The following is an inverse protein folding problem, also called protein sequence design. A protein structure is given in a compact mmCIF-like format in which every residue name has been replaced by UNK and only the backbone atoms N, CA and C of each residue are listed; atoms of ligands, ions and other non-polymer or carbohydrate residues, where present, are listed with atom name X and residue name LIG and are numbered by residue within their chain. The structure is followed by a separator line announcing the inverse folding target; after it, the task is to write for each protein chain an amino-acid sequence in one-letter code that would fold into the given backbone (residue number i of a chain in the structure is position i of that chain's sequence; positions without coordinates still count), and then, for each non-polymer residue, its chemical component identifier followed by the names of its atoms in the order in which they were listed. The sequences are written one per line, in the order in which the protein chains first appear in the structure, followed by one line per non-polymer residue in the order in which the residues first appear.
data_IF_403356701957
#
_entry.id   IF_403356701957
#
_cell.length_a   1.000
_cell.length_b   1.000
_cell.length_c   1.000
_cell.angle_alpha   90.00
_cell.angle_beta   90.00
_cell.angle_gamma   90.00
#
_symmetry.space_group_name_H-M   'P 1'
#
loop_
_entity.id
_entity.type
_entity.pdbx_description
1 polymer ?
#
# COMPACT_ATOMS: atom_id res chain seq x y z
N UNK A 1 -15.51 20.90 -17.42
CA UNK A 1 -14.43 20.03 -18.41
C UNK A 1 -13.29 20.73 -17.50
N UNK A 2 -12.65 18.45 -17.31
CA UNK A 2 -11.75 18.45 -16.68
C UNK A 2 -10.43 19.26 -17.30
N UNK A 3 -9.54 19.65 -16.62
CA UNK A 3 -8.19 20.31 -17.50
C UNK A 3 -7.48 18.41 -17.86
N UNK A 4 -7.46 17.68 -19.03
CA UNK A 4 -6.40 17.05 -19.19
C UNK A 4 -5.20 17.10 -18.70
N UNK A 5 -4.81 17.85 -18.37
CA UNK A 5 -3.25 17.98 -18.37
C UNK A 5 -3.02 18.70 -16.93
N UNK A 6 -4.01 18.36 -15.85
CA UNK A 6 -3.97 18.67 -14.77
C UNK A 6 -3.36 17.26 -13.93
N UNK A 7 -2.40 17.96 -13.36
CA UNK A 7 -1.37 16.88 -12.33
C UNK A 7 -0.84 17.15 -10.83
N UNK A 8 -1.21 16.99 -10.06
CA UNK A 8 -0.29 17.27 -8.66
C UNK A 8 1.16 16.52 -8.23
N UNK A 9 1.76 17.64 -8.10
CA UNK A 9 3.37 16.54 -7.14
C UNK A 9 2.96 15.72 -5.93
N UNK A 10 1.71 16.68 -5.15
CA UNK A 10 1.09 15.71 -3.96
C UNK A 10 -0.30 15.75 -3.87
N UNK A 11 -1.22 14.84 -3.22
CA UNK A 11 -2.26 15.01 -2.78
C UNK A 11 -2.11 14.85 -1.41
N UNK A 12 -3.26 15.15 -0.57
CA UNK A 12 -3.16 14.62 0.80
C UNK A 12 -4.95 14.52 0.92
N UNK A 13 -5.05 13.11 2.24
CA UNK A 13 -6.28 13.26 2.85
C UNK A 13 -6.32 13.58 3.72
N UNK A 14 -6.74 14.45 4.66
CA UNK A 14 -7.31 15.13 5.79
C UNK A 14 -8.43 13.96 6.15
N UNK A 15 -8.52 12.63 6.39
CA UNK A 15 -9.80 12.04 6.36
C UNK A 15 -8.78 10.69 6.65
N UNK A 16 -10.04 9.74 7.84
CA UNK A 16 -10.04 8.57 8.13
C UNK A 16 -9.93 7.46 7.00
N UNK A 17 -9.06 6.61 6.81
CA UNK A 17 -8.96 5.22 6.28
C UNK A 17 -8.85 5.73 4.45
N UNK A 18 -7.62 6.58 4.29
CA UNK A 18 -7.69 6.72 2.74
C UNK A 18 -6.46 6.30 2.28
N UNK A 19 -5.46 5.48 2.87
CA UNK A 19 -4.59 5.21 2.79
C UNK A 19 -4.82 3.35 2.19
N UNK A 20 -5.32 3.40 0.96
CA UNK A 20 -5.81 2.28 0.53
C UNK A 20 -5.26 1.78 -0.67
N UNK A 21 -5.52 0.75 -0.96
CA UNK A 21 -4.60 0.28 -2.41
C UNK A 21 -6.36 0.99 -3.76
N UNK A 22 -6.61 0.81 -3.45
CA UNK A 22 -8.06 1.29 -4.01
C UNK A 22 -8.15 2.63 -4.10
N UNK A 23 -7.71 3.56 -3.33
CA UNK A 23 -7.75 4.93 -3.66
C UNK A 23 -6.46 4.96 -4.14
N UNK A 24 -5.49 4.89 -4.09
CA UNK A 24 -4.22 5.19 -4.36
C UNK A 24 -3.95 3.97 -5.99
N UNK A 25 -5.02 3.40 -6.39
CA UNK A 25 -4.75 3.22 -7.72
C UNK A 25 -5.97 3.66 -8.46
N UNK A 26 -6.45 4.22 -7.87
CA UNK A 26 -7.34 6.02 -8.66
C UNK A 26 -6.43 7.38 -8.27
N UNK A 27 -5.96 7.72 -7.66
CA UNK A 27 -4.90 8.40 -7.57
C UNK A 27 -3.84 8.77 -8.38
N UNK A 28 -3.55 7.56 -9.02
CA UNK A 28 -1.60 7.67 -9.19
C UNK A 28 -2.11 8.08 -10.87
N UNK A 29 -3.61 8.70 -11.43
CA UNK A 29 -3.66 9.13 -12.86
C UNK A 29 -3.60 10.79 -12.29
N UNK A 30 -3.49 11.31 -11.46
CA UNK A 30 -3.83 12.44 -10.83
C UNK A 30 -2.69 13.30 -10.11
N UNK A 31 -1.47 12.90 -9.04
CA UNK A 31 -0.34 12.95 -8.85
C UNK A 31 0.86 12.01 -8.41
N UNK A 32 1.58 13.02 -7.93
CA UNK A 32 2.77 11.73 -8.11
C UNK A 32 2.87 11.21 -5.98
N UNK A 33 2.83 11.81 -5.35
CA UNK A 33 2.09 11.16 -4.04
C UNK A 33 0.94 11.95 -3.53
N UNK A 34 0.90 11.07 -2.47
CA UNK A 34 0.04 10.62 -1.70
C UNK A 34 0.21 10.72 -0.29
N UNK A 35 -0.26 10.99 0.68
CA UNK A 35 -0.19 11.67 1.71
C UNK A 35 -1.66 11.37 2.59
N UNK A 36 -1.79 9.66 3.41
CA UNK A 36 -3.08 9.55 4.02
C UNK A 36 -2.94 8.32 4.80
N UNK A 37 -4.46 8.06 5.41
CA UNK A 37 -4.16 7.45 6.70
C UNK A 37 -4.52 6.09 6.85
N UNK A 38 -4.40 4.64 7.16
CA UNK A 38 -4.65 3.57 6.86
C UNK A 38 -5.85 3.44 8.28
N UNK A 39 -5.39 3.82 9.08
CA UNK A 39 -6.48 4.04 10.15
C UNK A 39 -7.34 5.09 10.49
N UNK A 40 -8.34 5.27 11.14
CA UNK A 40 -9.26 6.38 11.95
C UNK A 40 -8.44 7.73 11.78
N UNK A 41 -8.43 9.03 11.93
CA UNK A 41 -7.70 10.09 12.37
C UNK A 41 -8.79 10.86 13.57
N UNK A 42 -8.31 11.31 14.10
CA UNK A 42 -8.81 12.39 15.23
C UNK A 42 -9.32 13.43 14.69
N UNK A 43 -10.77 13.84 15.39
CA UNK A 43 -11.14 15.03 14.82
C UNK A 43 -10.54 16.60 14.81
N UNK A 44 -9.44 16.44 15.41
CA UNK A 44 -8.16 17.82 15.67
C UNK A 44 -7.79 17.55 14.31
N UNK A 45 -8.20 16.92 13.09
CA UNK A 45 -7.61 16.97 11.62
C UNK A 45 -6.48 17.12 11.56
N UNK A 46 -5.43 17.59 10.62
CA UNK A 46 -3.96 18.03 10.32
C UNK A 46 -3.46 19.25 10.56
N UNK A 47 -2.19 19.13 11.66
CA UNK A 47 -1.48 20.05 12.27
C UNK A 47 -0.65 20.86 11.04
N UNK A 48 -0.87 22.17 10.48
CA UNK A 48 -0.25 23.07 9.43
C UNK A 48 0.93 23.30 9.83
N UNK A 49 1.34 22.76 11.02
CA UNK A 49 2.93 23.74 11.36
C UNK A 49 4.05 22.72 10.42
N UNK A 50 3.77 21.63 9.82
CA UNK A 50 4.20 21.13 8.46
C UNK A 50 4.65 22.44 7.54
N UNK A 51 3.55 23.37 7.47
CA UNK A 51 4.40 24.81 6.69
C UNK A 51 5.31 25.76 6.89
N UNK A 52 6.26 25.61 8.46
CA UNK A 52 7.35 26.30 8.80
C UNK A 52 8.50 25.32 8.13
N UNK A 53 8.74 23.58 8.21
CA UNK A 53 9.26 22.95 7.39
C UNK A 53 9.46 23.42 6.22
N UNK A 54 8.34 23.57 5.27
CA UNK A 54 8.58 24.21 3.56
C UNK A 54 9.27 25.70 3.94
N UNK A 55 8.35 26.38 4.85
CA UNK A 55 9.63 27.66 4.91
C UNK A 55 11.29 27.83 5.48
N UNK A 56 11.20 27.05 6.36
CA UNK A 56 12.71 26.89 6.82
C UNK A 56 13.67 25.96 5.56
N UNK A 57 12.72 25.39 4.73
CA UNK A 57 13.57 24.48 3.59
C UNK A 57 12.79 24.88 1.97
N UNK A 58 12.76 25.38 1.91
CA UNK A 58 11.88 26.12 0.36
C UNK A 58 11.92 24.63 -0.48
N UNK A 59 13.28 24.33 -0.68
CA UNK A 59 13.33 22.71 -1.88
C UNK A 59 13.38 21.89 -1.54
N UNK A 60 12.57 21.34 -0.26
CA UNK A 60 11.54 20.41 -0.26
C UNK A 60 10.88 19.99 -1.58
N UNK A 61 10.80 18.76 -1.64
CA UNK A 61 9.90 17.99 -2.79
C UNK A 61 8.45 17.43 -2.18
N UNK A 62 7.90 16.89 -3.00
CA UNK A 62 6.55 16.18 -2.48
C UNK A 62 6.36 14.82 -1.74
N UNK A 63 7.68 14.70 -1.71
CA UNK A 63 7.86 13.53 -0.81
C UNK A 63 8.39 14.27 0.69
N UNK A 64 9.18 14.95 0.57
CA UNK A 64 10.09 15.38 1.74
C UNK A 64 8.64 16.42 2.69
N UNK A 65 7.83 17.21 1.67
CA UNK A 65 5.93 17.73 2.15
C UNK A 65 5.78 16.38 3.02
N UNK A 66 5.57 15.55 2.07
CA UNK A 66 4.41 14.32 3.14
C UNK A 66 5.38 13.71 3.95
N UNK A 67 6.51 13.82 4.65
CA UNK A 67 7.14 13.29 5.14
C UNK A 67 6.59 14.29 6.60
N UNK A 68 7.19 15.83 6.24
CA UNK A 68 6.60 17.07 7.09
C UNK A 68 4.81 16.73 7.96
N UNK A 69 4.45 16.33 6.56
CA UNK A 69 3.06 16.53 7.02
C UNK A 69 3.07 15.49 7.92
N UNK A 70 2.66 14.10 7.81
CA UNK A 70 2.97 13.08 8.40
C UNK A 70 3.42 13.21 10.07
N UNK A 71 4.59 13.46 9.79
CA UNK A 71 5.55 13.85 11.07
C UNK A 71 4.83 14.96 12.16
N UNK A 72 4.47 16.62 11.77
CA UNK A 72 3.41 17.44 12.55
C UNK A 72 2.13 16.71 12.96
N UNK A 73 1.49 15.40 11.83
CA UNK A 73 0.20 15.08 12.22
C UNK A 73 0.59 14.29 13.61
N UNK A 74 1.65 13.36 13.57
CA UNK A 74 1.67 11.98 14.48
C UNK A 74 1.81 12.84 15.96
N UNK A 75 3.18 14.25 15.79
CA UNK A 75 3.65 14.66 17.15
C UNK A 75 1.80 15.47 17.77
N UNK A 76 1.07 15.94 16.83
CA UNK A 76 -0.19 16.97 17.28
C UNK A 76 -0.97 15.93 17.73
N UNK A 77 -1.04 15.00 17.14
CA UNK A 77 -2.08 14.03 18.07
C UNK A 77 -1.65 13.16 18.75
N UNK A 78 -0.54 12.62 19.27
CA UNK A 78 0.25 12.04 20.52
C UNK A 78 0.60 12.76 21.76
N UNK A 79 0.35 14.80 21.20
CA UNK A 79 0.49 15.86 22.40
C UNK A 79 -0.80 15.74 22.97
N UNK A 80 -1.52 15.78 22.21
CA UNK A 80 -3.39 15.85 22.51
C UNK A 80 -3.44 14.30 23.28
N UNK A 81 -3.55 12.85 22.77
CA UNK A 81 -4.02 12.29 23.20
C UNK A 81 -2.34 11.10 23.44
N UNK A 82 -1.64 10.70 23.70
CA UNK A 82 -0.70 9.48 23.80
C UNK A 82 -1.50 8.67 23.27
N UNK A 83 -2.50 7.71 23.65
CA UNK A 83 -2.90 6.49 23.68
C UNK A 83 -3.48 6.20 22.45
N UNK A 84 -3.88 7.29 21.25
CA UNK A 84 -4.72 7.44 20.34
C UNK A 84 -4.07 6.20 19.13
N UNK A 85 -4.70 5.35 18.53
CA UNK A 85 -4.31 5.00 17.42
C UNK A 85 -4.23 5.49 15.79
N UNK A 86 -2.80 5.87 15.52
CA UNK A 86 -2.92 6.88 14.47
C UNK A 86 -1.97 5.53 13.40
N UNK A 87 -1.55 6.38 11.97
CA UNK A 87 -1.18 5.96 11.09
C UNK A 87 -1.18 7.36 9.94
N UNK A 88 0.33 7.46 8.86
CA UNK A 88 0.02 8.25 8.38
C UNK A 88 1.18 7.51 7.44
N UNK A 89 0.83 7.60 6.07
CA UNK A 89 1.62 6.95 5.21
C UNK A 89 2.23 8.30 4.04
N UNK A 90 3.13 7.81 3.37
CA UNK A 90 3.41 8.83 2.13
C UNK A 90 3.88 7.83 1.02
N UNK A 91 2.78 7.83 0.10
CA UNK A 91 2.94 6.49 -1.46
C UNK A 91 3.29 7.40 -2.44
N UNK A 92 4.36 6.54 -3.24
CA UNK A 92 4.36 6.66 -4.73
C UNK A 92 3.43 6.69 -5.64
N UNK A 93 2.80 6.89 -6.51
CA UNK A 93 1.82 6.72 -7.18
C UNK A 93 2.16 5.93 -8.23
N UNK A 94 3.26 6.63 -9.28
CA UNK A 94 3.61 6.16 -10.27
C UNK A 94 3.63 4.65 -10.21
N UNK A 95 4.34 4.18 -9.03
CA UNK A 95 4.75 2.43 -8.71
C UNK A 95 3.34 1.94 -8.66
N UNK A 96 2.31 2.37 -8.66
CA UNK A 96 0.98 1.96 -8.59
C UNK A 96 0.72 0.91 -9.32
N UNK A 97 0.74 1.47 -10.76
CA UNK A 97 0.83 0.79 -12.19
C UNK A 97 1.24 -0.78 -11.91
N UNK A 98 2.68 -0.77 -11.89
CA UNK A 98 3.02 -2.21 -11.41
C UNK A 98 2.70 -2.56 -10.29
N UNK A 99 2.30 -2.27 -9.44
CA UNK A 99 1.54 -2.98 -7.78
C UNK A 99 0.14 -3.33 -8.26
N UNK A 100 -0.70 -2.42 -9.42
CA UNK A 100 -1.88 -3.06 -9.46
C UNK A 100 -1.71 -4.13 -10.01
N UNK A 101 -1.00 -4.58 -11.52
CA UNK A 101 -0.59 -5.50 -12.48
C UNK A 101 -0.21 -6.47 -11.43
N UNK A 102 0.73 -6.66 -10.48
CA UNK A 102 1.19 -7.52 -9.82
C UNK A 102 0.14 -8.26 -9.05
N UNK A 103 -0.45 -7.19 -8.34
CA UNK A 103 -1.90 -7.90 -7.29
C UNK A 103 -2.88 -8.35 -8.10
N UNK A 104 -3.26 -8.13 -9.41
CA UNK A 104 -4.10 -8.81 -10.26
C UNK A 104 -3.68 -10.15 -10.23
N UNK A 105 -2.52 -10.10 -11.07
CA UNK A 105 -1.80 -11.38 -11.11
C UNK A 105 -2.32 -12.18 -9.79
N UNK A 106 -1.84 -11.56 -8.77
CA UNK A 106 -2.10 -12.44 -7.08
C UNK A 106 -3.45 -12.86 -6.93
N UNK A 107 -4.34 -11.93 -7.52
CA UNK A 107 -5.56 -12.22 -7.17
C UNK A 107 -5.91 -13.47 -7.81
N UNK A 108 -5.47 -13.62 -8.93
CA UNK A 108 -6.11 -14.62 -10.02
C UNK A 108 -5.94 -16.00 -8.90
N UNK A 109 -3.96 -15.89 -8.59
CA UNK A 109 -3.86 -17.05 -8.04
C UNK A 109 -4.54 -17.61 -6.57
N UNK A 110 -5.18 -16.63 -6.01
CA UNK A 110 -6.22 -16.35 -5.01
C UNK A 110 -7.04 -17.28 -5.29
N UNK A 111 -8.07 -16.86 -6.47
CA UNK A 111 -9.54 -16.88 -6.76
C UNK A 111 -9.53 -18.07 -7.27
N UNK A 112 -7.82 -19.42 -8.34
CA UNK A 112 -7.96 -20.28 -8.19
C UNK A 112 -8.00 -21.27 -6.83
N UNK A 113 -7.17 -20.60 -6.16
CA UNK A 113 -7.15 -21.42 -4.39
C UNK A 113 -8.48 -21.61 -4.23
N UNK A 114 -9.51 -20.53 -4.07
CA UNK A 114 -10.90 -20.61 -4.04
C UNK A 114 -11.60 -21.55 -4.53
N UNK A 115 -11.56 -21.95 -5.84
CA UNK A 115 -12.08 -22.61 -6.52
C UNK A 115 -11.64 -24.19 -6.48
N UNK A 116 -10.30 -24.19 -6.16
CA UNK A 116 -9.84 -25.30 -5.15
C UNK A 116 -10.41 -26.08 -3.89
N UNK A 117 -11.45 -24.91 -3.52
CA UNK A 117 -11.64 -25.77 -2.56
C UNK A 117 -11.34 -24.79 -1.14
N UNK A 118 -10.05 -23.94 -1.07
CA UNK A 118 -9.01 -23.38 0.07
C UNK A 118 -9.90 -22.29 0.61
N UNK A 119 -11.00 -22.20 1.10
CA UNK A 119 -12.03 -21.11 2.13
C UNK A 119 -11.41 -21.13 3.11
N UNK A 120 -10.97 -22.47 3.93
CA UNK A 120 -10.48 -22.63 4.83
C UNK A 120 -9.69 -21.71 5.68
N UNK A 121 -8.65 -21.66 4.10
CA UNK A 121 -7.15 -21.29 4.21
C UNK A 121 -7.15 -19.91 4.52
N UNK A 122 -8.31 -18.88 3.89
CA UNK A 122 -8.37 -17.53 3.46
C UNK A 122 -9.47 -17.23 4.61
N UNK A 123 -10.46 -17.45 4.95
CA UNK A 123 -11.08 -17.60 6.40
C UNK A 123 -9.90 -17.63 7.86
N UNK A 124 -9.10 -18.52 7.83
CA UNK A 124 -8.18 -18.49 9.30
C UNK A 124 -6.92 -17.35 8.82
N UNK A 125 -6.51 -16.93 7.78
CA UNK A 125 -5.89 -15.38 7.59
C UNK A 125 -6.61 -14.57 8.01
N UNK A 126 -7.88 -14.47 7.62
CA UNK A 126 -8.59 -13.25 7.02
C UNK A 126 -8.97 -12.74 9.02
N UNK A 127 -9.06 -13.92 10.00
CA UNK A 127 -9.73 -13.66 11.17
C UNK A 127 -8.07 -13.52 12.11
N UNK A 128 -7.06 -13.51 11.58
CA UNK A 128 -5.96 -12.67 12.24
C UNK A 128 -5.56 -10.97 11.65
N UNK A 129 -5.74 -11.31 10.82
CA UNK A 129 -5.88 -9.60 10.33
C UNK A 129 -6.54 -8.65 11.47
N UNK A 130 -6.12 -7.58 11.40
CA UNK A 130 -6.84 -6.18 12.11
C UNK A 130 -7.69 -5.80 11.10
N UNK A 131 -8.61 -5.69 11.16
CA UNK A 131 -9.81 -4.69 10.43
C UNK A 131 -9.73 -3.12 10.66
N UNK A 132 -8.60 -2.26 9.89
CA UNK A 132 -9.00 -0.76 10.56
C UNK A 132 -10.36 -0.17 10.76
N UNK A 133 -10.50 0.52 11.30
CA UNK A 133 -11.47 1.76 11.90
C UNK A 133 -13.12 0.70 12.45
N UNK A 134 -12.63 -0.02 13.61
CA UNK A 134 -13.13 -0.99 14.10
C UNK A 134 -13.65 -0.29 15.01
N UNK A 135 -15.11 0.83 15.55
CA UNK A 135 -15.80 0.63 16.39
C UNK A 135 -17.15 0.40 16.35
N UNK A 136 -17.26 0.04 17.83
CA UNK A 136 -18.39 -0.49 18.29
C UNK A 136 -19.12 -1.62 17.30
N UNK A 137 -18.36 -2.65 16.94
CA UNK A 137 -18.89 -3.87 15.87
C UNK A 137 -19.31 -3.31 14.30
N UNK A 138 -19.31 -2.35 13.99
CA UNK A 138 -18.70 -1.85 12.53
C UNK A 138 -17.33 -1.91 12.28
N UNK A 139 -16.53 -2.96 11.39
CA UNK A 139 -15.41 -3.16 10.54
C UNK A 139 -15.79 -2.28 9.32
N UNK A 140 -14.56 -1.65 9.06
CA UNK A 140 -14.63 -1.16 7.54
C UNK A 140 -13.73 -2.43 6.36
N UNK A 141 -14.08 -3.53 7.37
CA UNK A 141 -13.31 -4.70 6.17
C UNK A 141 -11.96 -4.10 5.48
N UNK A 142 -10.97 -3.05 6.09
CA UNK A 142 -10.04 -2.83 5.61
C UNK A 142 -9.19 -3.69 6.13
N UNK A 143 -7.83 -4.23 5.62
CA UNK A 143 -6.83 -4.97 6.12
C UNK A 143 -5.67 -4.43 5.87
N UNK A 144 -4.21 -4.39 6.60
CA UNK A 144 -2.92 -4.36 6.34
C UNK A 144 -2.84 -5.24 4.93
N UNK A 145 -2.15 -3.97 3.71
CA UNK A 145 -1.79 -5.25 2.68
C UNK A 145 -0.89 -6.43 2.57
N UNK A 146 0.08 -5.81 3.63
CA UNK A 146 1.36 -7.13 3.68
C UNK A 146 0.62 -8.13 4.88
N UNK A 147 -0.09 -7.91 5.52
CA UNK A 147 -0.70 -8.84 6.49
C UNK A 147 -1.68 -9.75 5.17
N UNK A 148 -2.13 -9.28 4.48
CA UNK A 148 -2.81 -10.39 3.41
C UNK A 148 -2.44 -10.93 2.48
N UNK A 149 -1.14 -10.89 2.43
CA UNK A 149 0.06 -11.17 1.39
C UNK A 149 0.82 -12.30 2.03
N UNK A 150 1.11 -11.72 3.32
CA UNK A 150 2.05 -12.84 4.31
C UNK A 150 0.41 -14.01 4.91
N UNK A 151 -0.39 -14.00 5.28
CA UNK A 151 -1.75 -14.79 5.72
C UNK A 151 -1.89 -15.55 4.25
N UNK A 152 -1.72 -15.19 2.82
CA UNK A 152 -1.88 -16.10 1.63
C UNK A 152 -0.79 -16.49 1.26
N UNK A 153 0.81 -15.98 1.26
CA UNK A 153 1.43 -16.06 0.78
C UNK A 153 1.48 -17.66 0.48
N UNK A 154 1.26 -18.71 0.94
CA UNK A 154 1.34 -20.09 0.73
C UNK A 154 0.99 -20.53 -0.44
N UNK A 155 0.14 -19.81 -0.74
CA UNK A 155 -0.69 -20.18 -1.98
C UNK A 155 -0.13 -20.18 -3.06
N UNK A 156 0.85 -18.55 -3.53
CA UNK A 156 1.52 -18.23 -4.50
C UNK A 156 2.81 -17.75 -4.32
N UNK A 157 3.86 -18.59 -3.89
CA UNK A 157 4.98 -17.94 -3.18
C UNK A 157 5.43 -16.72 -4.06
N UNK A 158 5.65 -17.09 -5.20
CA UNK A 158 6.98 -16.42 -6.13
C UNK A 158 5.73 -14.99 -6.31
N UNK A 159 5.17 -15.11 -6.05
CA UNK A 159 3.91 -14.16 -7.04
C UNK A 159 3.67 -12.86 -5.78
N UNK A 160 3.70 -13.76 -4.35
CA UNK A 160 4.07 -12.71 -2.81
C UNK A 160 5.08 -11.94 -2.91
N UNK A 161 6.35 -12.97 -3.70
CA UNK A 161 7.35 -11.98 -3.04
C UNK A 161 7.24 -10.97 -4.33
N UNK A 162 7.34 -11.17 -5.44
CA UNK A 162 6.89 -10.34 -6.45
C UNK A 162 5.93 -8.81 -5.79
N UNK A 163 4.94 -9.58 -5.48
CA UNK A 163 3.49 -8.10 -4.95
C UNK A 163 4.32 -7.53 -3.79
N UNK A 164 5.23 -8.02 -2.88
CA UNK A 164 5.78 -7.23 -1.98
C UNK A 164 7.00 -6.15 -2.58
N UNK A 165 7.72 -6.81 -3.29
CA UNK A 165 8.67 -6.08 -3.88
C UNK A 165 7.81 -4.86 -4.56
N UNK A 166 6.61 -4.58 -5.65
CA UNK A 166 6.39 -3.96 -5.83
C UNK A 166 5.50 -3.25 -4.68
N UNK A 167 4.95 -3.60 -3.67
CA UNK A 167 4.17 -2.55 -2.32
C UNK A 167 5.76 -1.52 -2.01
N UNK A 168 6.64 -2.39 -1.41
CA UNK A 168 7.75 -1.65 -0.96
C UNK A 168 8.02 -0.33 -1.96
N UNK A 169 7.96 -0.03 -3.25
CA UNK A 169 8.23 0.89 -4.07
C UNK A 169 7.00 2.23 -4.21
N UNK A 170 5.80 1.58 -3.56
CA UNK A 170 4.61 2.75 -3.34
C UNK A 170 5.31 3.08 -1.96
N UNK A 171 5.17 2.71 -1.18
CA UNK A 171 5.30 3.15 0.21
C UNK A 171 6.45 3.53 0.69
N UNK A 172 6.57 4.95 0.52
CA UNK A 172 7.81 5.54 0.72
C UNK A 172 7.93 6.31 2.17
N UNK A 173 7.30 6.60 3.15
CA UNK A 173 7.01 6.30 4.42
C UNK A 173 6.07 5.99 5.21
N UNK A 174 6.26 5.73 6.48
CA UNK A 174 5.18 4.79 7.16
C UNK A 174 5.44 5.09 8.53
N UNK A 175 4.10 5.70 9.46
CA UNK A 175 4.67 6.20 11.03
C UNK A 175 3.31 5.87 11.21
N UNK A 176 3.21 5.29 12.58
CA UNK A 176 2.50 4.69 13.58
C UNK A 176 2.26 4.72 14.64
N UNK A 177 1.50 4.64 15.42
CA UNK A 177 1.79 4.53 17.13
C UNK A 177 2.30 2.49 17.54
N UNK A 178 2.75 2.47 18.51
CA UNK A 178 3.72 1.44 18.61
C UNK A 178 2.22 0.53 19.18
N UNK A 179 1.00 0.62 19.23
CA UNK A 179 0.30 -0.35 19.30
C UNK A 179 -0.02 -0.95 17.72
N UNK A 180 0.56 -0.55 16.83
CA UNK A 180 0.43 -1.04 15.66
C UNK A 180 1.51 -1.53 15.13
N UNK A 181 2.05 -2.61 15.81
CA UNK A 181 3.59 -3.37 14.90
C UNK A 181 3.32 -4.10 13.52
N UNK A 182 2.16 -3.86 13.23
CA UNK A 182 1.80 -4.85 11.79
C UNK A 182 1.32 -3.49 11.18
N UNK A 183 1.34 -2.19 11.26
CA UNK A 183 1.08 -0.70 10.35
C UNK A 183 1.93 -1.20 9.33
N UNK A 184 1.99 -1.43 7.75
CA UNK A 184 3.00 -1.10 6.70
C UNK A 184 2.22 -0.02 5.72
N UNK A 185 1.65 0.74 5.85
CA UNK A 185 1.58 1.62 5.08
C UNK A 185 0.28 2.43 4.49
N UNK A 186 -0.01 0.97 3.61
CA UNK A 186 -1.40 0.89 2.63
C UNK A 186 -2.47 -0.21 3.04
N UNK A 187 -3.87 -0.06 3.09
CA UNK A 187 -4.84 -1.47 3.21
C UNK A 187 -5.13 -1.75 2.04
N UNK A 188 -5.83 -2.60 2.19
CA UNK A 188 -6.62 -3.27 0.83
C UNK A 188 -8.43 -3.96 1.59
N UNK A 189 -9.55 -3.74 0.93
CA UNK A 189 -10.38 -4.17 0.99
C UNK A 189 -10.29 -6.08 1.13
N UNK A 190 -10.43 -6.62 2.30
CA UNK A 190 -10.47 -8.11 1.90
C UNK A 190 -12.15 -8.05 2.98
N UNK A 191 -12.98 -8.63 2.89
CA UNK A 191 -14.14 -8.94 3.90
C UNK A 191 -14.27 -9.86 4.75
N UNK A 192 -14.77 -9.69 5.81
CA UNK A 192 -15.02 -10.94 6.79
C UNK A 192 -16.80 -11.29 6.64
N UNK A 193 -17.62 -10.89 5.71
CA UNK A 193 -19.01 -11.32 5.91
C UNK A 193 -19.00 -10.84 4.50
N UNK A 194 -20.33 -10.07 4.22
CA UNK A 194 -20.78 -9.65 2.89
C UNK A 194 -19.93 -8.42 2.19
N UNK A 195 -19.94 -9.12 0.75
CA UNK A 195 -19.06 -7.78 0.10
C UNK A 195 -20.37 -6.76 -0.08
N UNK A 196 -19.22 -5.26 0.14
CA UNK A 196 -20.13 -4.31 0.00
C UNK A 196 -19.25 -3.30 -1.06
N UNK A 197 -18.43 -3.53 -1.32
CA UNK A 197 -17.43 -2.67 -2.28
C UNK A 197 -17.69 -2.73 -3.76
N UNK A 198 -18.32 -1.99 -4.79
CA UNK A 198 -18.08 -1.85 -5.88
C UNK A 198 -17.15 -0.81 -6.90
N UNK A 199 -17.08 -0.17 -5.65
CA UNK A 199 -16.12 1.42 -7.02
C UNK A 199 -15.03 1.24 -8.04
N UNK A 200 -14.25 -0.12 -7.59
CA UNK A 200 -12.78 -0.04 -7.86
C UNK A 200 -12.66 -1.46 -8.94
N UNK A 201 -14.12 -1.82 -9.74
CA UNK A 201 -14.06 -3.21 -10.24
C UNK A 201 -13.88 -2.56 -11.50
N UNK A 202 -13.66 -1.86 -12.62
CA UNK A 202 -12.85 -1.29 -13.08
C UNK A 202 -11.03 -1.19 -13.35
N UNK A 203 -10.71 -0.39 -12.42
CA UNK A 203 -9.54 -0.53 -12.35
C UNK A 203 -8.86 -1.77 -11.39
N UNK A 204 -9.26 -2.89 -10.58
CA UNK A 204 -9.12 -3.48 -10.18
C UNK A 204 -9.67 -5.20 -9.99
N UNK A 205 -10.18 -5.31 -11.52
CA UNK A 205 -10.93 -6.51 -11.80
C UNK A 205 -11.01 -7.86 -10.81
N UNK A 206 -9.51 -8.22 -11.06
CA UNK A 206 -9.32 -9.64 -10.84
C UNK A 206 -9.59 -9.07 -9.14
N UNK A 207 -8.88 -8.34 -8.50
CA UNK A 207 -8.76 -8.76 -6.60
C UNK A 207 -10.10 -8.40 -6.94
N UNK A 208 -11.18 -7.34 -7.07
CA UNK A 208 -12.75 -7.06 -6.69
C UNK A 208 -13.37 -8.87 -7.16
N UNK A 209 -12.77 -9.29 -8.14
CA UNK A 209 -13.60 -10.58 -8.09
C UNK A 209 -13.05 -11.82 -7.13
N UNK A 210 -12.38 -11.67 -7.17
CA UNK A 210 -11.74 -12.51 -5.67
C UNK A 210 -12.19 -12.36 -4.26
N UNK A 211 -12.21 -10.93 -4.02
CA UNK A 211 -13.08 -10.40 -2.73
C UNK A 211 -14.63 -10.50 -2.45
N UNK A 212 -15.16 -10.44 -3.64
CA UNK A 212 -16.75 -11.19 -3.78
C UNK A 212 -16.44 -12.60 -4.30
N UNK A 213 -15.80 -13.32 -4.22
CA UNK A 213 -16.08 -14.65 -4.57
C UNK A 213 -15.72 -15.26 -3.36
N UNK A 214 -14.77 -14.51 -2.46
CA UNK A 214 -14.69 -15.27 -0.92
C UNK A 214 -15.63 -14.92 -0.18
N UNK A 215 -16.29 -13.87 -0.37
CA UNK A 215 -17.39 -13.34 0.34
C UNK A 215 -18.59 -14.25 0.46
N UNK A 216 -19.05 -14.39 -0.77
CA UNK A 216 -20.00 -15.45 -1.63
C UNK A 216 -19.60 -16.64 -1.22
N UNK A 217 -18.81 -17.10 -1.63
CA UNK A 217 -18.42 -18.96 -0.46
C UNK A 217 -18.58 -18.33 0.84
N UNK A 218 -18.07 -17.60 1.72
CA UNK A 218 -17.71 -17.24 3.35
C UNK A 218 -19.48 -17.62 3.68
N UNK A 219 -20.21 -16.78 3.01
CA UNK A 219 -21.40 -16.82 2.79
C UNK A 219 -22.48 -18.03 3.01
N UNK A 220 -21.89 -19.17 2.41
CA UNK A 220 -22.30 -20.03 1.97
C UNK A 220 -23.26 -20.26 0.93
N UNK A 221 -23.17 -19.58 -0.11
CA UNK A 221 -23.79 -19.27 -2.08
C UNK A 221 -22.46 -20.05 -2.73
N UNK A 222 -22.84 -19.79 -3.80
CA UNK A 222 -21.79 -20.50 -5.25
C UNK A 222 -21.51 -18.69 -5.76
N UNK A 223 -19.46 -19.60 -6.02
CA UNK A 223 -19.55 -18.51 -6.77
C UNK A 223 -18.47 -18.67 -8.17
N UNK A 224 -18.28 -18.56 -8.86
CA UNK A 224 -17.33 -18.85 -10.01
C UNK A 224 -16.68 -17.48 -11.07
N UNK A 225 -15.55 -18.18 -10.36
CA UNK A 225 -14.61 -17.15 -11.12
C UNK A 225 -14.32 -17.46 -12.36
N UNK A 226 -14.23 -15.77 -12.94
CA UNK A 226 -14.78 -16.15 -14.48
C UNK A 226 -12.49 -16.08 -15.13
N UNK A 227 -11.64 -15.66 -14.25
CA UNK A 227 -10.67 -15.97 -14.82
C UNK A 227 -9.93 -17.15 -14.15
N UNK A 228 -8.93 -17.88 -15.58
CA UNK A 228 -8.03 -18.56 -15.77
C UNK A 228 -7.05 -17.69 -15.41
N UNK A 229 -5.80 -18.12 -14.54
CA UNK A 229 -4.16 -17.70 -14.48
C UNK A 229 -3.73 -17.77 -15.77
N UNK A 230 -2.62 -16.59 -16.28
CA UNK A 230 -1.94 -17.08 -17.28
C UNK A 230 -1.30 -18.11 -16.36
N UNK A 231 -0.95 -19.49 -17.72
CA UNK A 231 -0.09 -20.30 -17.43
C UNK A 231 1.19 -19.23 -17.27
N UNK A 232 1.83 -19.85 -16.17
CA UNK A 232 3.44 -19.25 -15.66
C UNK A 232 3.68 -17.76 -16.07
N UNK A 233 3.65 -16.73 -14.79
CA UNK A 233 4.29 -16.01 -14.58
C UNK A 233 5.79 -16.89 -14.12
N UNK A 234 6.67 -16.79 -14.56
CA UNK A 234 8.26 -16.76 -14.42
C UNK A 234 9.02 -15.92 -13.69
N UNK A 235 9.26 -15.32 -12.95
CA UNK A 235 10.10 -14.27 -12.63
C UNK A 235 10.95 -14.55 -13.42
N UNK A 236 12.06 -14.72 -14.65
CA UNK A 236 12.32 -14.71 -15.86
C UNK A 236 11.46 -14.08 -16.81
N UNK A 237 10.07 -13.95 -17.01
CA UNK A 237 9.30 -13.03 -18.03
C UNK A 237 9.19 -11.52 -17.74
N UNK A 238 8.81 -11.23 -16.25
CA UNK A 238 9.02 -10.25 -15.63
C UNK A 238 10.09 -9.14 -15.68
N UNK A 239 11.49 -9.73 -15.94
CA UNK A 239 12.28 -8.95 -16.01
C UNK A 239 13.61 -9.22 -16.76
N UNK A 240 12.59 -9.42 -18.27
CA UNK A 240 13.95 -9.46 -19.06
C UNK A 240 13.85 -7.79 -20.33
N UNK A 241 12.96 -7.00 -19.77
CA UNK A 241 12.88 -5.54 -19.63
C UNK A 241 13.94 -4.61 -19.02
N UNK A 242 14.53 -3.71 -19.50
CA UNK A 242 15.87 -2.87 -18.84
C UNK A 242 14.49 -2.05 -17.75
N UNK A 243 14.85 -2.33 -16.51
CA UNK A 243 14.19 -1.37 -15.59
C UNK A 243 13.66 0.29 -15.81
N UNK A 244 14.83 0.58 -16.63
CA UNK A 244 14.46 1.64 -17.41
C UNK A 244 13.61 2.20 -18.22
N UNK A 245 12.97 0.98 -19.17
CA UNK A 245 11.83 1.08 -20.13
C UNK A 245 10.70 1.09 -19.53
N UNK A 246 10.64 0.27 -18.47
CA UNK A 246 9.25 0.34 -17.78
C UNK A 246 8.93 1.54 -17.05
N UNK A 247 9.89 2.50 -16.93
CA UNK A 247 9.09 3.62 -15.72
C UNK A 247 8.84 5.05 -17.02
N UNK A 248 9.39 5.32 -18.06
CA UNK A 248 9.16 6.35 -19.25
C UNK A 248 8.47 6.25 -20.54
N UNK A 249 7.48 4.84 -20.77
CA UNK A 249 7.04 5.13 -21.69
C UNK A 249 5.50 5.08 -21.92
N UNK A 250 4.82 6.23 -21.55
CA UNK A 250 3.18 6.02 -21.78
C UNK A 250 2.39 5.12 -22.41
N UNK A 251 1.94 4.25 -21.85
CA UNK A 251 1.06 2.98 -22.37
C UNK A 251 1.58 2.36 -23.76
N UNK A 252 2.26 1.65 -23.57
CA UNK A 252 2.58 0.22 -24.76
C UNK A 252 2.00 -0.82 -24.16
N UNK A 253 1.07 -0.92 -25.20
CA UNK A 253 0.24 -2.41 -25.00
C UNK A 253 1.20 -3.58 -25.52
N UNK A 254 1.25 -4.56 -24.23
CA UNK A 254 2.31 -5.49 -23.97
C UNK A 254 1.79 -6.58 -25.27
N UNK A 255 2.50 -6.55 -26.85
CA UNK A 255 1.78 -7.46 -27.53
C UNK A 255 3.66 -8.57 -27.12
N UNK A 256 3.96 -9.33 -27.04
CA UNK A 256 4.24 -10.64 -27.23
C UNK A 256 5.02 -10.89 -28.65
N UNK A 257 6.33 -10.05 -28.90
CA UNK A 257 7.11 -10.52 -29.85
C UNK A 257 8.61 -11.33 -28.81
N UNK A 258 8.49 -12.38 -29.25
CA UNK A 258 9.64 -12.87 -29.52
C UNK A 258 11.08 -12.72 -30.69
N UNK A 259 12.02 -11.72 -29.90
CA UNK A 259 13.04 -11.81 -30.97
C UNK A 259 14.73 -10.86 -29.84
N UNK A 260 15.36 -11.67 -29.97
CA UNK A 260 16.79 -11.36 -28.95
C UNK A 260 17.42 -10.06 -29.93
N UNK A 261 17.38 -8.71 -29.03
CA UNK A 261 18.48 -8.35 -29.48
C UNK A 261 19.72 -8.02 -28.61
N UNK A 262 20.82 -8.68 -29.48
CA UNK A 262 22.17 -8.32 -28.89
C UNK A 262 22.45 -6.78 -29.57
N UNK A 263 23.15 -5.73 -28.57
CA UNK A 263 23.40 -4.65 -28.41
C UNK A 263 23.92 -4.08 -26.78
N UNK A 264 25.45 -3.89 -27.17
CA UNK A 264 25.78 -3.26 -25.92
C UNK A 264 25.58 -1.70 -25.43
N UNK A 265 24.96 -1.02 -24.97
CA UNK A 265 24.97 0.52 -24.70
C UNK A 265 25.50 0.61 -23.38
N UNK A 266 26.13 1.55 -22.92
CA UNK A 266 26.73 2.51 -22.38
C UNK A 266 26.08 2.41 -20.97
N UNK A 267 26.78 1.75 -19.47
CA UNK A 267 26.47 2.54 -18.23
C UNK A 267 26.48 3.85 -17.80
N UNK A 268 25.07 4.43 -17.59
CA UNK A 268 25.27 5.89 -17.10
C UNK A 268 24.68 5.62 -15.82
N UNK A 269 26.27 6.07 -14.90
CA UNK A 269 26.34 6.15 -13.61
C UNK A 269 25.16 6.98 -12.84
N UNK A 270 24.20 5.97 -12.52
CA UNK A 270 23.14 6.68 -11.34
C UNK A 270 23.52 6.61 -9.46
N UNK A 271 23.40 7.70 -9.22
CA UNK A 271 24.16 7.79 -7.92
C UNK A 271 23.87 6.61 -6.70
N UNK A 272 24.52 6.22 -6.15
CA UNK A 272 24.00 4.70 -5.55
C UNK A 272 24.00 5.84 -4.12
N UNK A 273 22.64 5.71 -3.89
CA UNK A 273 21.77 6.00 -2.71
C UNK A 273 20.54 5.01 -2.81
N UNK A 274 20.55 4.20 -2.44
CA UNK A 274 19.44 3.08 -2.10
C UNK A 274 19.82 2.20 -0.52
N UNK A 275 18.68 2.87 0.01
CA UNK A 275 18.93 2.55 1.39
C UNK A 275 18.66 1.08 1.55
N UNK A 276 19.58 0.37 2.09
CA UNK A 276 19.29 -1.03 1.83
C UNK A 276 18.51 -1.33 3.36
N UNK A 277 17.63 -1.27 3.75
CA UNK A 277 17.14 -2.28 4.60
C UNK A 277 17.26 -3.51 4.85
N UNK A 278 17.71 -3.47 5.81
CA UNK A 278 18.20 -5.12 6.62
C UNK A 278 17.15 -5.67 7.38
N UNK A 279 16.79 -5.07 7.17
CA UNK A 279 15.31 -5.55 8.45
C UNK A 279 13.98 -4.52 8.38
N UNK A 280 12.80 -4.42 7.98
CA UNK A 280 11.49 -3.47 8.78
C UNK A 280 11.62 -3.13 9.80
N UNK A 281 12.76 -4.06 10.92
CA UNK A 281 12.25 -3.81 12.61
C UNK A 281 13.55 -2.64 12.85
N UNK A 282 14.19 -2.58 11.86
CA UNK A 282 15.44 -1.52 12.07
C UNK A 282 15.60 -0.17 11.72
N UNK A 283 14.48 0.17 11.08
CA UNK A 283 13.96 1.38 10.38
C UNK A 283 13.23 2.16 11.55
N UNK A 284 12.39 1.80 12.40
CA UNK A 284 11.87 2.07 13.70
C UNK A 284 12.62 2.67 14.88
N UNK A 285 13.58 2.17 14.78
CA UNK A 285 14.72 2.67 16.51
C UNK A 285 15.66 3.64 16.05
N UNK A 286 15.59 4.33 15.24
CA UNK A 286 17.10 5.08 15.22
C UNK A 286 16.41 6.51 14.86
N UNK A 287 15.14 6.92 14.90
CA UNK A 287 14.51 8.23 14.85
C UNK A 287 14.62 9.18 16.55
N UNK A 288 15.72 9.26 17.08
CA UNK A 288 15.70 10.13 19.18
C UNK A 288 15.41 11.40 18.61
N UNK A 289 13.93 10.57 19.34
CA UNK A 289 13.50 11.79 20.07
C UNK A 289 12.18 11.52 20.92
N UNK A 290 12.52 11.09 22.09
CA UNK A 290 12.70 10.50 23.09
C UNK A 290 12.88 10.82 24.40
N UNK A 291 12.72 11.89 25.31
CA UNK A 291 13.47 12.23 26.34
C UNK A 291 13.48 11.00 27.51
N UNK A 292 14.45 10.33 27.65
CA UNK A 292 14.86 9.68 28.20
C UNK A 292 14.47 9.92 30.00
N UNK A 293 13.77 8.80 30.33
CA UNK A 293 13.02 8.36 31.45
C UNK A 293 13.48 8.20 32.62
N UNK A 294 14.52 9.28 32.69
CA UNK A 294 15.57 9.41 34.02
C UNK A 294 14.46 10.72 34.99
N UNK A 295 13.73 11.17 34.33
CA UNK A 295 13.18 12.22 35.37
C UNK A 295 11.62 12.85 35.63
N UNK A 296 11.41 11.32 35.69
CA UNK A 296 9.90 11.30 36.36
C UNK A 296 9.88 10.71 38.13
N UNK A 297 10.82 11.17 38.77
CA UNK A 297 10.92 10.95 40.32
C UNK A 297 10.67 12.18 41.38
N UNK A 298 10.41 13.03 40.69
CA UNK A 298 10.58 14.28 41.16
C UNK A 298 9.17 15.84 41.76
N UNK A 299 7.96 14.39 41.30
CA UNK A 299 6.63 15.04 42.19
C UNK A 299 5.53 14.18 42.68
N UNK A 300 6.11 14.29 43.50
CA UNK A 300 4.57 13.54 44.88
C UNK A 300 4.50 14.88 46.08
#
# INVERSE_FOLDING_TARGET
EANPDFHLDLIGFDACLMATYEAAAHMQYYADFMVASEELEPSLGWNYAWLNALGENPALDAQGIGVAIADAYMEACLGENPDDYLSMSVLYLPAMEYLVSTMETYASYLSQALDAGQLSTFSRARQRMYAFGDFDSATSDMVDMMALIDGTRTIAPQTADVLQTAYERVVRYNVGTRKFDYLTGMSVYFPSGSYEGDGCQETIPRMTEFTRGYAELRSGGNYVFSAQVPQQVTTSSVFTGNLTDAFFSPASTFTTSETPLAGEADAVDLPDVVPTFTSMNDAFFTGSLIPDDSAMDDWL
#
